data_IF_863065975273
#
_entry.id   IF_863065975273
#
_cell.length_a   1.000
_cell.length_b   1.000
_cell.length_c   1.000
_cell.angle_alpha   90.00
_cell.angle_beta   90.00
_cell.angle_gamma   90.00
#
_symmetry.space_group_name_H-M   'P 1'
#
loop_
_entity.id
_entity.type
_entity.pdbx_description
1 polymer ?
#
# COMPACT_ATOMS: atom_id res chain seq x y z
N UNK A 1 32.54 -49.86 -13.36
CA UNK A 1 32.95 -49.74 -12.42
C UNK A 1 32.95 -48.17 -12.18
N UNK A 2 31.52 -48.62 -11.77
CA UNK A 2 31.19 -48.65 -10.22
C UNK A 2 31.68 -47.25 -9.77
N UNK A 3 31.04 -46.17 -8.83
CA UNK A 3 30.14 -46.91 -8.13
C UNK A 3 28.65 -45.48 -7.68
N UNK A 4 27.46 -45.65 -7.40
CA UNK A 4 26.63 -45.33 -7.01
C UNK A 4 26.60 -45.04 -5.50
N UNK A 5 26.44 -43.47 -5.21
CA UNK A 5 26.49 -43.22 -3.66
C UNK A 5 24.48 -43.03 -4.05
N UNK A 6 24.34 -43.87 -2.67
CA UNK A 6 22.71 -43.24 -2.46
C UNK A 6 22.71 -43.15 -1.31
N UNK A 7 21.95 -41.70 -0.93
CA UNK A 7 21.27 -40.81 0.26
C UNK A 7 20.23 -41.65 0.97
N UNK A 8 20.77 -42.08 1.84
CA UNK A 8 19.38 -42.32 2.58
C UNK A 8 19.40 -40.97 3.84
N UNK A 9 18.17 -40.64 3.67
CA UNK A 9 17.35 -39.08 4.45
C UNK A 9 16.74 -40.62 5.39
N UNK A 10 16.95 -39.97 6.81
CA UNK A 10 16.52 -40.85 8.10
C UNK A 10 15.21 -39.89 8.64
N UNK A 11 14.01 -39.92 8.38
CA UNK A 11 12.61 -39.08 8.53
C UNK A 11 12.88 -39.15 10.34
N UNK A 12 13.56 -37.90 11.33
CA UNK A 12 12.61 -37.87 12.71
C UNK A 12 11.35 -37.62 12.55
N UNK A 13 11.38 -38.84 13.26
CA UNK A 13 9.27 -38.80 13.58
C UNK A 13 9.34 -38.05 15.07
N UNK A 14 8.66 -37.16 15.12
CA UNK A 14 8.65 -35.92 16.38
C UNK A 14 6.91 -36.45 16.72
N UNK A 15 6.84 -36.59 18.06
CA UNK A 15 5.61 -36.88 18.61
C UNK A 15 4.71 -35.79 19.20
N UNK A 16 3.28 -35.31 17.98
CA UNK A 16 2.51 -34.32 18.37
C UNK A 16 1.97 -34.09 19.50
N UNK A 17 2.88 -33.83 20.65
CA UNK A 17 1.74 -33.62 21.95
C UNK A 17 0.92 -32.56 22.22
N UNK A 18 -0.35 -32.46 21.53
CA UNK A 18 -1.44 -31.43 22.07
C UNK A 18 -1.24 -30.92 23.07
N UNK A 19 -1.26 -29.71 22.41
CA UNK A 19 -0.86 -28.24 23.07
C UNK A 19 -2.57 -27.98 22.82
N UNK A 20 -3.47 -27.83 23.84
CA UNK A 20 -4.80 -26.87 23.38
C UNK A 20 -4.39 -25.39 23.71
N UNK A 21 -4.90 -24.71 22.42
CA UNK A 21 -4.58 -23.45 22.26
C UNK A 21 -5.49 -22.46 23.41
N UNK A 22 -4.94 -21.77 24.38
CA UNK A 22 -5.71 -21.28 25.46
C UNK A 22 -6.03 -20.42 24.62
N UNK A 23 -7.75 -19.53 24.75
CA UNK A 23 -8.71 -18.72 24.10
C UNK A 23 -7.71 -17.41 25.25
N UNK A 24 -7.93 -16.70 23.56
CA UNK A 24 -7.22 -15.02 24.54
C UNK A 24 -8.64 -14.44 24.98
N UNK A 25 -8.32 -14.01 25.81
CA UNK A 25 -9.28 -13.33 26.83
C UNK A 25 -10.14 -11.87 25.71
N UNK A 26 -11.39 -12.28 26.16
CA UNK A 26 -11.97 -10.91 25.05
C UNK A 26 -11.09 -9.61 25.26
N UNK A 27 -11.80 -8.60 24.21
CA UNK A 27 -11.29 -7.09 24.53
C UNK A 27 -12.64 -7.02 25.09
N UNK A 28 -11.88 -5.66 25.97
CA UNK A 28 -12.97 -5.16 26.66
C UNK A 28 -13.71 -3.82 25.81
N UNK A 29 -14.80 -3.94 26.20
CA UNK A 29 -15.90 -3.41 25.19
C UNK A 29 -15.74 -1.80 25.24
N UNK A 30 -15.35 -1.05 24.69
CA UNK A 30 -14.40 0.19 25.04
C UNK A 30 -15.97 1.05 24.60
N UNK A 31 -16.89 1.33 24.86
CA UNK A 31 -17.51 2.22 24.85
C UNK A 31 -17.49 3.91 25.28
N UNK A 32 -16.19 4.23 24.33
CA UNK A 32 -16.15 5.66 24.44
C UNK A 32 -17.39 6.69 23.75
N UNK A 33 -18.46 6.97 24.28
CA UNK A 33 -19.05 7.64 23.61
C UNK A 33 -17.91 8.84 23.47
N UNK A 34 -18.32 9.49 21.85
CA UNK A 34 -17.04 10.43 21.25
C UNK A 34 -17.86 11.48 21.29
N UNK A 35 -17.30 12.70 22.06
CA UNK A 35 -18.03 14.09 22.16
C UNK A 35 -17.88 14.60 21.06
N UNK A 36 -19.40 14.86 20.96
CA UNK A 36 -19.56 15.97 19.65
C UNK A 36 -18.86 16.81 19.26
N UNK A 37 -17.75 17.12 18.37
CA UNK A 37 -16.78 18.58 17.93
C UNK A 37 -17.69 19.18 17.16
N UNK A 38 -17.84 20.62 18.10
CA UNK A 38 -18.11 21.28 17.14
C UNK A 38 -17.63 21.43 15.79
N UNK A 39 -18.84 21.57 14.51
CA UNK A 39 -18.43 21.90 13.42
C UNK A 39 -17.69 23.31 13.01
N UNK A 40 -16.58 23.13 12.76
CA UNK A 40 -15.90 24.56 12.22
C UNK A 40 -17.05 25.19 10.80
N UNK A 41 -16.86 26.39 11.04
CA UNK A 41 -17.70 27.61 10.17
C UNK A 41 -17.40 27.05 8.74
N UNK A 42 -17.90 26.52 7.59
CA UNK A 42 -17.69 26.12 6.75
C UNK A 42 -17.51 27.74 5.85
N UNK A 43 -15.92 28.00 5.56
CA UNK A 43 -15.84 29.65 4.29
C UNK A 43 -16.10 29.37 3.19
N UNK A 44 -16.78 30.74 3.18
CA UNK A 44 -17.23 30.25 1.43
C UNK A 44 -16.11 29.98 0.46
N UNK A 45 -16.68 28.87 -0.24
CA UNK A 45 -16.27 28.11 -1.30
C UNK A 45 -15.62 29.14 -2.42
N UNK A 46 -14.44 29.47 -2.43
CA UNK A 46 -14.36 30.14 -4.17
C UNK A 46 -14.58 29.54 -5.20
N UNK A 47 -15.02 29.83 -6.57
CA UNK A 47 -15.73 28.72 -7.60
C UNK A 47 -14.27 28.57 -8.14
N UNK A 48 -13.76 27.25 -8.19
CA UNK A 48 -12.87 26.58 -8.65
C UNK A 48 -12.76 26.91 -10.17
N UNK A 49 -11.40 27.22 -10.53
CA UNK A 49 -11.50 27.20 -12.18
C UNK A 49 -12.40 25.88 -12.81
N UNK A 50 -12.47 26.13 -14.06
CA UNK A 50 -13.30 25.07 -15.19
C UNK A 50 -11.84 24.03 -15.14
N UNK A 51 -11.46 23.04 -14.88
CA UNK A 51 -11.10 22.00 -14.69
C UNK A 51 -10.87 21.31 -16.25
N UNK A 52 -9.92 21.97 -16.94
CA UNK A 52 -9.44 21.56 -18.40
C UNK A 52 -9.83 20.19 -18.67
N UNK A 53 -10.94 20.12 -19.56
CA UNK A 53 -11.34 18.57 -19.67
C UNK A 53 -10.00 18.08 -20.34
N UNK A 54 -9.66 17.24 -19.69
CA UNK A 54 -8.77 16.03 -20.44
C UNK A 54 -10.00 15.04 -21.32
N UNK A 55 -9.45 15.17 -22.46
CA UNK A 55 -10.79 14.78 -23.41
C UNK A 55 -11.20 12.88 -22.38
N UNK A 56 -11.97 12.26 -23.04
CA UNK A 56 -13.06 11.63 -22.93
C UNK A 56 -11.79 10.53 -22.51
N UNK A 57 -11.37 10.29 -21.01
CA UNK A 57 -10.86 8.95 -20.84
C UNK A 57 -11.72 7.71 -21.41
N UNK A 58 -11.31 6.93 -22.47
CA UNK A 58 -11.75 5.55 -22.94
C UNK A 58 -12.68 4.87 -21.45
N UNK A 59 -13.70 4.61 -21.01
CA UNK A 59 -13.83 4.39 -20.24
C UNK A 59 -13.39 2.77 -19.48
N UNK A 60 -11.92 2.85 -19.11
CA UNK A 60 -11.35 1.13 -19.28
C UNK A 60 -12.25 0.82 -18.19
N UNK A 61 -12.86 -0.80 -18.56
CA UNK A 61 -13.15 -1.53 -17.46
C UNK A 61 -12.00 -1.94 -16.63
N UNK A 62 -12.18 -1.75 -15.42
CA UNK A 62 -11.25 -2.04 -14.45
C UNK A 62 -11.44 -3.41 -13.42
N UNK A 63 -12.75 -3.89 -13.90
CA UNK A 63 -12.95 -5.35 -13.35
C UNK A 63 -14.95 -5.29 -13.27
N UNK A 64 -14.85 -6.21 -12.77
CA UNK A 64 -16.14 -7.52 -13.23
C UNK A 64 -16.59 -7.61 -11.69
N UNK A 65 -18.31 -7.27 -11.58
CA UNK A 65 -18.93 -7.64 -10.25
C UNK A 65 -19.29 -9.45 -10.58
N UNK A 66 -19.51 -9.70 -9.49
CA UNK A 66 -19.70 -11.67 -9.46
C UNK A 66 -21.24 -11.53 -8.90
N UNK A 67 -21.99 -12.65 -9.22
CA UNK A 67 -23.14 -12.77 -8.53
C UNK A 67 -23.22 -12.95 -7.22
N UNK A 68 -21.80 -13.41 -6.85
CA UNK A 68 -21.18 -13.37 -5.39
C UNK A 68 -21.20 -12.33 -4.63
N UNK A 69 -21.35 -11.35 -5.34
CA UNK A 69 -20.88 -9.87 -4.85
C UNK A 69 -19.53 -9.39 -4.44
N UNK A 70 -18.68 -10.43 -4.65
CA UNK A 70 -17.39 -10.17 -5.02
C UNK A 70 -16.97 -9.22 -6.35
N UNK A 71 -15.69 -8.89 -6.69
CA UNK A 71 -14.92 -8.13 -7.99
C UNK A 71 -13.74 -9.30 -7.90
N UNK A 72 -14.19 -8.99 -9.58
CA UNK A 72 -13.16 -9.61 -10.15
C UNK A 72 -12.35 -8.71 -11.16
N UNK A 73 -10.90 -9.03 -10.98
CA UNK A 73 -10.23 -7.84 -12.43
C UNK A 73 -10.50 -8.15 -13.69
N UNK A 74 -10.76 -7.47 -14.86
CA UNK A 74 -10.76 -7.48 -16.17
C UNK A 74 -9.99 -7.83 -16.88
N UNK A 75 -8.43 -8.38 -16.40
CA UNK A 75 -7.31 -8.41 -17.32
C UNK A 75 -7.11 -9.92 -16.96
N UNK A 76 -6.55 -10.99 -17.62
CA UNK A 76 -6.15 -12.25 -17.81
C UNK A 76 -5.29 -12.66 -17.04
N UNK A 77 -4.32 -12.25 -16.70
CA UNK A 77 -3.32 -12.14 -15.68
C UNK A 77 -3.68 -11.86 -14.16
N UNK A 78 -5.02 -11.71 -14.43
CA UNK A 78 -5.04 -11.83 -12.56
C UNK A 78 -6.96 -12.49 -12.46
N UNK A 79 -7.25 -13.67 -13.34
CA UNK A 79 -8.08 -14.67 -13.29
C UNK A 79 -8.62 -14.83 -12.08
N UNK A 80 -7.09 -15.10 -11.16
CA UNK A 80 -7.56 -15.79 -9.66
C UNK A 80 -7.49 -15.04 -8.95
N UNK A 81 -7.57 -14.11 -8.90
CA UNK A 81 -8.05 -12.73 -7.92
C UNK A 81 -9.74 -12.44 -7.61
N UNK A 82 -10.29 -12.70 -6.43
CA UNK A 82 -11.28 -11.46 -5.97
C UNK A 82 -10.75 -10.85 -4.97
N UNK A 83 -11.82 -10.10 -4.67
CA UNK A 83 -11.32 -9.23 -3.91
C UNK A 83 -13.33 -8.93 -3.16
N UNK A 84 -13.21 -8.63 -1.69
CA UNK A 84 -14.46 -8.19 -1.12
C UNK A 84 -15.09 -6.96 -1.34
N UNK A 85 -14.23 -6.06 -1.47
CA UNK A 85 -14.71 -4.34 -1.85
C UNK A 85 -14.18 -4.13 -3.35
N UNK A 86 -14.50 -3.43 -3.73
CA UNK A 86 -14.76 -2.21 -4.93
C UNK A 86 -13.43 -1.78 -4.37
N UNK A 87 -13.08 -0.99 -3.60
CA UNK A 87 -11.91 -0.16 -3.47
C UNK A 87 -10.31 -1.18 -3.06
N UNK A 88 -10.56 -2.46 -3.44
CA UNK A 88 -9.47 -3.26 -2.72
C UNK A 88 -9.23 -3.48 -4.58
N UNK A 89 -10.14 -3.74 -5.01
CA UNK A 89 -10.27 -4.19 -6.61
C UNK A 89 -9.81 -2.74 -7.52
N UNK A 90 -10.01 -1.33 -7.14
CA UNK A 90 -9.69 0.20 -7.68
C UNK A 90 -7.86 -0.41 -7.80
N UNK A 91 -7.34 -0.18 -6.32
CA UNK A 91 -6.34 -0.52 -5.70
C UNK A 91 -5.36 -1.00 -6.59
N UNK A 92 -6.05 -2.38 -6.07
CA UNK A 92 -5.11 -3.42 -7.20
C UNK A 92 -4.61 -2.79 -8.91
N UNK A 93 -6.21 -2.62 -9.07
CA UNK A 93 -5.82 -1.85 -11.22
C UNK A 93 -4.48 -0.92 -11.08
N UNK A 94 -5.19 0.10 -10.11
CA UNK A 94 -4.22 1.51 -9.93
C UNK A 94 -2.71 0.88 -9.75
N UNK A 95 -2.58 -0.31 -9.09
CA UNK A 95 -1.01 -0.47 -8.75
C UNK A 95 -0.18 -1.71 -9.90
N UNK A 96 -1.45 -2.22 -10.57
CA UNK A 96 -1.35 -3.47 -10.90
C UNK A 96 -1.17 -3.62 -12.63
N UNK A 97 -2.02 -2.57 -13.07
CA UNK A 97 -2.34 -2.29 -14.46
C UNK A 97 -2.65 -1.02 -14.93
N UNK A 98 -2.65 0.31 -14.26
CA UNK A 98 -2.26 1.38 -14.58
C UNK A 98 -0.94 1.49 -15.47
N UNK A 99 -1.41 2.06 -16.59
CA UNK A 99 -0.51 2.11 -18.01
C UNK A 99 1.30 3.04 -17.38
N UNK A 100 0.26 4.13 -17.14
CA UNK A 100 1.58 5.38 -16.29
C UNK A 100 2.03 5.14 -14.96
N UNK A 101 2.48 4.38 -14.36
CA UNK A 101 2.41 4.60 -12.70
C UNK A 101 3.76 5.38 -12.76
N UNK A 102 3.19 6.89 -11.88
CA UNK A 102 4.29 7.44 -11.58
C UNK A 102 4.89 6.85 -10.34
N UNK A 103 6.49 6.53 -10.82
CA UNK A 103 7.49 5.95 -9.31
C UNK A 103 7.73 7.03 -8.91
N UNK A 104 7.68 6.79 -7.56
CA UNK A 104 8.12 7.88 -6.36
C UNK A 104 9.49 7.41 -6.25
N UNK A 105 10.46 8.62 -6.38
CA UNK A 105 11.77 8.35 -6.31
C UNK A 105 12.43 8.27 -4.81
N UNK A 106 13.37 8.17 -4.20
CA UNK A 106 14.35 8.81 -3.22
C UNK A 106 15.03 10.04 -3.45
N UNK A 107 14.33 11.15 -2.44
CA UNK A 107 15.06 12.30 -2.31
C UNK A 107 16.76 12.48 -2.16
N UNK A 108 17.20 11.34 -1.49
CA UNK A 108 18.53 11.70 -0.94
C UNK A 108 19.55 11.62 -2.35
N UNK A 109 20.12 12.22 -2.42
CA UNK A 109 21.29 12.13 -3.16
C UNK A 109 22.16 11.13 -3.46
N UNK A 110 22.90 10.33 -4.48
CA UNK A 110 23.44 9.29 -4.09
C UNK A 110 22.67 7.96 -3.69
N UNK A 111 21.39 7.92 -3.63
CA UNK A 111 20.30 6.77 -3.07
C UNK A 111 20.31 5.81 -4.50
N UNK A 112 20.55 4.25 -4.36
CA UNK A 112 20.26 3.78 -5.44
C UNK A 112 18.93 3.64 -6.13
N UNK A 113 18.13 4.36 -4.82
CA UNK A 113 16.53 4.36 -5.88
C UNK A 113 15.81 5.93 -5.54
N UNK A 114 16.75 6.63 -5.77
CA UNK A 114 16.61 7.80 -6.58
C UNK A 114 16.45 7.99 -8.03
N UNK A 115 16.28 9.07 -8.64
CA UNK A 115 16.09 9.43 -10.28
C UNK A 115 17.07 8.76 -10.77
N UNK A 116 17.24 7.77 -11.73
CA UNK A 116 18.40 7.42 -12.28
C UNK A 116 19.14 6.31 -11.67
N UNK A 117 18.92 5.72 -10.60
CA UNK A 117 19.64 4.90 -9.87
C UNK A 117 19.74 3.39 -10.64
N UNK A 118 20.22 2.49 -10.52
CA UNK A 118 20.14 1.21 -11.05
C UNK A 118 18.68 0.18 -10.32
N UNK A 119 17.98 1.06 -9.36
CA UNK A 119 16.86 0.10 -8.94
C UNK A 119 15.52 1.02 -8.61
N UNK A 120 14.56 0.99 -9.51
CA UNK A 120 14.03 2.32 -10.10
C UNK A 120 13.02 2.19 -9.06
N UNK A 121 12.73 3.14 -8.43
CA UNK A 121 11.53 3.47 -7.46
C UNK A 121 11.31 3.34 -6.70
N UNK A 122 9.91 3.45 -6.10
CA UNK A 122 8.31 2.87 -5.25
C UNK A 122 7.00 3.03 -6.11
N UNK A 123 6.75 2.01 -6.45
CA UNK A 123 5.51 1.62 -6.94
C UNK A 123 4.70 2.59 -5.79
N UNK A 124 4.84 2.61 -4.77
CA UNK A 124 3.65 3.46 -3.94
C UNK A 124 4.42 4.59 -3.33
N UNK A 125 4.08 5.91 -2.46
CA UNK A 125 4.42 7.01 -1.95
C UNK A 125 5.12 6.12 -0.61
N UNK A 126 4.01 6.08 0.26
CA UNK A 126 4.09 5.03 1.57
C UNK A 126 4.86 4.44 1.55
N UNK A 127 5.59 3.41 0.65
CA UNK A 127 6.82 2.68 0.74
C UNK A 127 8.14 3.79 0.45
N UNK A 128 7.92 4.68 -0.19
CA UNK A 128 9.04 5.35 -0.37
C UNK A 128 9.27 6.02 1.16
N UNK A 129 8.38 6.71 1.83
CA UNK A 129 8.46 7.52 3.05
C UNK A 129 8.76 6.39 3.97
N UNK A 130 8.13 5.08 3.87
CA UNK A 130 8.95 4.21 4.37
C UNK A 130 10.45 4.22 4.64
N UNK A 131 11.05 4.21 3.23
CA UNK A 131 12.40 4.10 2.88
C UNK A 131 13.13 4.86 3.68
N UNK A 132 12.68 6.32 3.34
CA UNK A 132 13.53 7.62 3.97
C UNK A 132 13.62 7.42 5.52
N UNK A 133 12.30 7.03 5.96
CA UNK A 133 12.41 6.85 7.60
C UNK A 133 13.31 5.68 8.25
N UNK A 134 13.69 4.48 7.21
CA UNK A 134 14.45 3.51 7.77
C UNK A 134 15.86 3.91 7.27
N UNK A 135 16.27 4.24 5.83
CA UNK A 135 17.82 4.38 5.61
C UNK A 135 18.14 5.99 5.52
N UNK A 136 16.67 6.64 5.76
CA UNK A 136 17.89 8.44 5.34
C UNK A 136 17.09 8.91 6.76
N UNK A 137 16.87 8.33 7.81
CA UNK A 137 16.24 8.73 9.30
C UNK A 137 16.69 9.93 9.66
N UNK A 138 17.98 10.71 9.54
CA UNK A 138 18.03 12.04 10.01
C UNK A 138 18.04 13.06 8.70
N UNK A 139 18.32 12.56 7.54
CA UNK A 139 17.52 13.50 6.58
C UNK A 139 16.29 13.86 6.58
N UNK A 140 15.27 12.51 7.01
CA UNK A 140 13.88 12.55 6.59
C UNK A 140 13.20 14.12 7.86
N UNK A 141 13.81 13.41 8.72
CA UNK A 141 13.54 13.87 10.65
C UNK A 141 13.60 15.75 9.66
N UNK A 142 14.68 16.35 9.50
CA UNK A 142 15.18 17.71 9.34
C UNK A 142 14.39 18.07 8.46
N UNK A 143 13.78 17.62 7.59
CA UNK A 143 13.02 17.89 5.90
C UNK A 143 11.73 18.29 6.40
N UNK A 144 10.99 16.87 7.55
CA UNK A 144 9.54 17.33 8.22
C UNK A 144 9.66 18.23 8.74
N UNK A 145 10.65 18.39 9.58
CA UNK A 145 10.96 19.82 10.74
C UNK A 145 10.78 21.21 9.76
N UNK A 146 11.50 21.28 8.80
CA UNK A 146 11.68 22.27 8.00
C UNK A 146 10.45 22.72 6.96
N UNK A 147 9.26 21.49 7.12
CA UNK A 147 8.10 21.56 6.17
C UNK A 147 7.39 21.87 6.90
N UNK A 148 6.94 21.85 8.53
CA UNK A 148 6.20 21.64 9.47
C UNK A 148 6.47 22.98 10.52
N UNK A 149 7.45 23.68 9.97
CA UNK A 149 7.89 25.36 10.49
C UNK A 149 6.99 25.77 9.21
N UNK A 150 5.82 26.87 9.83
CA UNK A 150 4.88 27.93 9.10
C UNK A 150 6.13 28.85 8.76
N UNK A 151 6.18 29.14 7.49
CA UNK A 151 7.10 30.11 6.94
C UNK A 151 6.94 31.39 7.69
N UNK A 152 8.06 32.10 8.52
CA UNK A 152 8.31 33.30 8.90
C UNK A 152 6.67 34.23 8.70
N UNK A 153 5.81 33.97 9.77
CA UNK A 153 4.76 35.34 9.25
C UNK A 153 5.64 36.82 9.47
N UNK A 154 5.89 37.36 8.44
CA UNK A 154 6.27 38.76 8.40
C UNK A 154 4.90 39.68 9.01
#
# INVERSE_FOLDING_TARGET
MSDSIGHTATKAQYPLLGMSPAQPPAPPNNTFASPATPRPPQAPSSPLPPSRSRGPKREAVIGHVLYNKKFKCARDSCSDITFARQADLRRHFDHTHAPNRKLHYCYYEGCQRAQGGRNTGFKRKDKRDEHMRSVHKKWWEERQAQLRSPANSI
#
